data_IF_432884852069
#
_entry.id   IF_432884852069
#
_cell.length_a   1.000
_cell.length_b   1.000
_cell.length_c   1.000
_cell.angle_alpha   90.00
_cell.angle_beta   90.00
_cell.angle_gamma   90.00
#
_symmetry.space_group_name_H-M   'P 1'
#
loop_
_entity.id
_entity.type
_entity.pdbx_description
1 polymer ?
#
# COMPACT_ATOMS: atom_id res chain seq x y z
N UNK A 1 14.71 13.83 -9.19
CA UNK A 1 15.04 12.55 -9.05
C UNK A 1 16.04 13.15 -10.42
N UNK A 2 17.07 12.44 -10.28
CA UNK A 2 18.68 12.55 -11.53
C UNK A 2 18.24 10.91 -12.15
N UNK A 3 19.09 11.21 -12.97
CA UNK A 3 19.15 9.53 -13.71
C UNK A 3 19.75 8.62 -12.51
N UNK A 4 19.31 7.67 -12.95
CA UNK A 4 19.98 5.97 -12.27
C UNK A 4 21.25 6.03 -12.03
N UNK A 5 21.74 6.60 -13.18
CA UNK A 5 23.47 6.62 -13.00
C UNK A 5 23.74 7.79 -11.75
N UNK A 6 23.19 8.75 -11.42
CA UNK A 6 23.17 9.66 -10.42
C UNK A 6 22.94 9.23 -8.76
N UNK A 7 22.30 8.23 -9.17
CA UNK A 7 22.10 7.48 -7.85
C UNK A 7 23.05 6.80 -7.57
N UNK A 8 23.63 6.07 -8.41
CA UNK A 8 24.71 5.30 -8.43
C UNK A 8 25.90 6.02 -7.67
N UNK A 9 26.37 7.14 -8.13
CA UNK A 9 27.17 7.96 -7.61
C UNK A 9 27.19 8.60 -6.18
N UNK A 10 26.30 8.60 -5.79
CA UNK A 10 25.89 9.22 -4.50
C UNK A 10 25.62 7.78 -3.73
N UNK A 11 25.69 6.55 -4.00
CA UNK A 11 25.54 5.05 -2.89
C UNK A 11 27.13 5.13 -2.93
N UNK A 12 27.96 4.99 -4.19
CA UNK A 12 29.49 4.83 -4.01
C UNK A 12 30.45 5.59 -3.27
N UNK A 13 29.69 6.76 -2.95
CA UNK A 13 29.95 7.86 -2.26
C UNK A 13 29.82 7.60 -0.82
N UNK A 14 29.06 6.72 -0.49
CA UNK A 14 28.89 6.36 0.96
C UNK A 14 28.06 7.31 1.61
N UNK A 15 27.02 8.09 0.73
CA UNK A 15 25.94 8.53 1.42
C UNK A 15 25.01 7.93 2.08
N UNK A 16 24.53 6.74 1.65
CA UNK A 16 23.41 5.97 2.27
C UNK A 16 23.26 6.18 3.98
N UNK A 17 24.56 5.94 4.52
CA UNK A 17 25.04 5.10 5.92
C UNK A 17 24.94 7.10 6.82
N UNK A 18 25.34 7.98 5.74
CA UNK A 18 25.32 9.31 6.14
C UNK A 18 23.50 9.75 6.50
N UNK A 19 22.90 9.69 5.28
CA UNK A 19 21.42 10.22 4.74
C UNK A 19 20.62 9.15 6.46
N UNK A 20 21.18 7.97 6.78
CA UNK A 20 20.73 7.02 7.72
C UNK A 20 20.67 7.83 9.04
N UNK A 21 22.09 7.93 9.65
CA UNK A 21 22.85 9.17 10.77
C UNK A 21 21.84 10.34 10.92
N UNK A 22 21.66 10.77 9.90
CA UNK A 22 20.95 12.45 9.66
C UNK A 22 19.29 12.26 10.14
N UNK A 23 18.31 10.79 9.93
CA UNK A 23 17.30 10.92 10.73
C UNK A 23 16.93 10.84 11.75
N UNK A 24 18.43 11.09 12.71
CA UNK A 24 18.42 11.47 14.16
C UNK A 24 18.96 12.55 14.66
N UNK A 25 18.80 13.80 13.65
CA UNK A 25 18.90 14.68 13.38
C UNK A 25 17.83 15.72 14.92
N UNK A 26 18.81 16.34 15.63
CA UNK A 26 17.66 17.50 16.29
C UNK A 26 16.84 18.57 15.43
N UNK A 27 16.82 18.75 14.00
CA UNK A 27 16.73 19.28 13.21
C UNK A 27 15.79 18.70 12.64
N UNK A 28 14.14 18.66 12.04
CA UNK A 28 13.08 18.20 11.84
C UNK A 28 13.33 18.45 9.98
N UNK A 29 14.18 19.68 9.85
CA UNK A 29 14.11 19.83 8.21
C UNK A 29 15.40 18.52 7.84
N UNK A 30 16.04 18.49 8.54
CA UNK A 30 17.33 17.79 8.07
C UNK A 30 16.75 16.56 8.58
N UNK A 31 16.01 16.24 9.16
CA UNK A 31 15.51 14.49 9.29
C UNK A 31 14.57 14.26 7.64
N UNK A 32 13.52 15.25 7.68
CA UNK A 32 13.22 15.27 6.44
C UNK A 32 13.85 14.83 4.92
N UNK A 33 14.64 15.70 4.62
CA UNK A 33 15.75 15.91 3.66
C UNK A 33 16.11 14.83 3.03
N UNK A 34 16.59 14.05 5.07
CA UNK A 34 17.21 12.80 4.52
C UNK A 34 16.24 11.52 4.45
N UNK A 35 15.08 11.70 4.76
CA UNK A 35 14.13 10.70 4.38
C UNK A 35 13.97 11.12 2.85
N UNK A 36 13.48 12.40 2.34
CA UNK A 36 13.40 12.42 0.91
C UNK A 36 14.49 11.60 0.39
N UNK A 37 15.64 11.89 0.14
CA UNK A 37 16.91 11.57 -0.21
C UNK A 37 17.32 10.26 0.03
N UNK A 38 16.80 8.92 1.07
CA UNK A 38 16.54 7.55 1.20
C UNK A 38 15.75 7.14 0.48
N UNK A 39 14.58 8.34 0.36
CA UNK A 39 13.08 8.20 -0.38
C UNK A 39 13.46 7.57 -2.08
N UNK A 40 14.04 8.77 -2.57
CA UNK A 40 14.98 8.69 -4.27
C UNK A 40 15.69 7.32 -4.27
N UNK A 41 16.26 7.01 -2.80
CA UNK A 41 17.36 6.04 -3.82
C UNK A 41 16.74 4.80 -3.43
N UNK A 42 16.22 4.54 -2.71
CA UNK A 42 15.27 2.75 -2.85
C UNK A 42 14.04 3.08 -3.83
N UNK A 43 13.43 3.99 -4.04
CA UNK A 43 12.58 4.35 -5.56
C UNK A 43 13.16 3.65 -7.09
N UNK A 44 14.60 4.11 -6.94
CA UNK A 44 15.25 3.89 -7.95
C UNK A 44 15.33 2.35 -8.55
N UNK A 45 15.21 1.26 -7.83
CA UNK A 45 15.97 0.34 -8.07
C UNK A 45 15.08 -0.70 -7.01
N UNK A 46 15.05 -2.30 -7.02
CA UNK A 46 14.89 -2.86 -5.89
C UNK A 46 16.61 -3.31 -5.34
N UNK A 47 17.68 -2.79 -5.99
CA UNK A 47 18.75 -3.15 -5.27
C UNK A 47 18.87 -2.21 -4.48
N UNK A 48 18.85 -0.97 -5.17
CA UNK A 48 19.03 0.44 -4.47
C UNK A 48 17.78 0.26 -2.80
N UNK A 49 16.82 -0.09 -3.00
CA UNK A 49 15.56 0.02 -2.17
C UNK A 49 16.59 -1.06 -0.71
N UNK A 50 17.26 -2.38 -1.58
CA UNK A 50 17.39 -3.38 -0.09
C UNK A 50 19.17 -2.93 -0.05
N UNK A 51 19.55 -2.34 -0.56
CA UNK A 51 20.63 -1.03 0.09
C UNK A 51 20.51 -0.28 0.59
N UNK A 52 19.52 0.49 0.93
CA UNK A 52 19.20 1.30 1.89
C UNK A 52 18.40 0.49 3.21
N UNK A 53 17.37 -0.50 2.99
CA UNK A 53 17.00 -1.58 4.16
C UNK A 53 18.29 -1.93 4.53
N UNK A 54 19.43 -2.78 4.43
CA UNK A 54 20.70 -2.93 4.44
C UNK A 54 21.13 -2.37 5.48
N UNK A 55 21.14 -0.89 5.40
CA UNK A 55 21.75 0.42 6.09
C UNK A 55 20.90 0.81 7.31
N UNK A 56 20.09 -0.28 7.74
CA UNK A 56 18.80 -0.23 8.54
C UNK A 56 18.17 1.19 8.22
N UNK A 57 17.86 1.21 7.83
CA UNK A 57 17.06 2.80 7.46
C UNK A 57 15.30 2.19 7.64
N UNK A 58 15.39 1.58 7.86
CA UNK A 58 13.49 1.26 8.77
C UNK A 58 13.14 1.73 9.54
N UNK A 59 13.94 1.19 10.56
CA UNK A 59 13.35 1.70 12.33
C UNK A 59 13.38 3.22 12.05
N UNK A 60 14.63 4.02 12.14
CA UNK A 60 14.73 5.31 12.22
C UNK A 60 12.90 6.38 11.65
N UNK A 61 13.24 5.53 10.25
CA UNK A 61 11.80 6.05 9.38
C UNK A 61 10.81 6.14 9.90
N UNK A 62 10.38 4.90 10.36
CA UNK A 62 9.23 4.36 11.60
C UNK A 62 9.08 5.36 12.36
N UNK A 63 9.64 5.81 13.01
CA UNK A 63 10.12 7.01 14.19
C UNK A 63 9.56 8.23 13.94
N UNK A 64 9.93 8.28 13.01
CA UNK A 64 9.41 10.26 12.42
C UNK A 64 8.09 9.93 11.99
N UNK A 65 7.03 8.80 11.60
CA UNK A 65 5.66 8.33 11.20
C UNK A 65 5.05 8.95 13.27
N UNK A 66 4.93 9.50 13.40
CA UNK A 66 4.45 10.36 14.88
C UNK A 66 3.70 11.26 14.90
N UNK A 67 2.46 11.62 16.00
CA UNK A 67 1.42 12.43 16.13
C UNK A 67 1.75 13.97 15.58
N UNK A 68 3.23 14.07 16.36
CA UNK A 68 3.64 15.52 16.51
C UNK A 68 4.19 16.36 15.28
N UNK A 69 4.36 15.03 13.96
CA UNK A 69 4.79 15.24 13.00
C UNK A 69 4.82 16.54 11.86
N UNK A 70 5.06 17.38 11.50
CA UNK A 70 4.42 17.98 10.44
C UNK A 70 4.07 17.05 9.28
N UNK A 71 2.86 17.80 8.63
CA UNK A 71 2.52 16.79 7.66
C UNK A 71 3.11 16.36 6.48
N UNK A 72 4.40 18.02 6.18
CA UNK A 72 5.01 17.67 5.37
C UNK A 72 6.52 16.14 5.80
N UNK A 73 6.72 16.16 6.80
CA UNK A 73 7.04 14.86 7.13
C UNK A 73 6.12 13.88 7.02
N UNK A 74 5.26 13.70 7.50
CA UNK A 74 4.60 12.88 7.46
C UNK A 74 4.00 12.11 5.85
N UNK A 75 4.03 12.96 4.96
CA UNK A 75 4.32 12.46 3.56
C UNK A 75 5.36 12.10 3.22
N UNK A 76 6.20 12.72 3.38
CA UNK A 76 7.68 12.31 2.66
C UNK A 76 7.99 11.09 3.69
N UNK A 77 7.77 11.03 4.54
CA UNK A 77 8.09 9.51 5.48
C UNK A 77 7.15 8.33 4.69
N UNK A 78 5.84 8.85 4.48
CA UNK A 78 5.05 7.70 3.99
C UNK A 78 5.30 7.28 2.52
N UNK A 79 5.81 8.30 1.62
CA UNK A 79 5.95 7.74 0.30
C UNK A 79 7.53 6.97 0.43
N UNK A 80 8.40 7.57 1.33
CA UNK A 80 9.80 6.77 1.47
C UNK A 80 9.47 5.14 2.06
N UNK A 81 8.28 4.64 3.02
CA UNK A 81 7.91 3.96 3.57
C UNK A 81 7.32 2.83 2.56
N UNK A 82 6.21 3.62 1.42
CA UNK A 82 5.71 3.14 0.15
C UNK A 82 7.30 2.44 -0.74
N UNK A 83 8.23 3.05 -0.91
CA UNK A 83 9.38 2.26 -1.92
C UNK A 83 10.03 1.55 -1.14
N UNK A 84 10.06 1.40 -0.03
CA UNK A 84 10.96 0.60 0.75
C UNK A 84 9.91 -0.74 0.89
N UNK A 85 8.70 -0.87 0.29
CA UNK A 85 7.91 -1.67 0.21
C UNK A 85 7.67 -2.12 -1.37
N UNK A 86 7.69 -1.32 -2.04
CA UNK A 86 7.71 -1.44 -3.97
C UNK A 86 8.94 -2.03 -4.35
N UNK A 87 8.71 -2.71 -5.92
CA UNK A 87 9.83 -3.39 -6.44
C UNK A 87 9.82 -4.85 -6.92
N UNK A 88 10.58 -4.95 -7.90
CA UNK A 88 10.40 -6.73 -8.42
C UNK A 88 12.08 -6.99 -8.33
N UNK A 89 12.81 -7.96 -7.71
CA UNK A 89 12.03 -8.41 -7.12
C UNK A 89 11.34 -7.66 -5.52
N UNK A 90 10.16 -8.43 -4.97
CA UNK A 90 9.14 -7.80 -4.02
C UNK A 90 10.65 -7.95 -2.81
N UNK A 91 10.28 -6.53 -1.66
CA UNK A 91 11.01 -6.76 -0.53
C UNK A 91 10.60 -7.89 0.18
N UNK A 92 11.68 -8.63 1.18
CA UNK A 92 11.32 -9.81 2.01
C UNK A 92 10.48 -9.00 2.98
N UNK A 93 9.24 -9.78 3.24
CA UNK A 93 8.79 -9.33 4.12
C UNK A 93 8.82 -9.66 5.59
N UNK A 94 9.26 -10.25 6.22
CA UNK A 94 9.90 -10.37 7.16
C UNK A 94 10.73 -9.16 7.90
N UNK A 95 11.17 -8.91 6.83
CA UNK A 95 12.05 -7.08 6.93
C UNK A 95 11.48 -5.72 6.91
N UNK A 96 9.75 -5.96 6.50
CA UNK A 96 9.05 -4.67 6.01
C UNK A 96 7.76 -4.71 7.14
N UNK A 97 7.12 -5.83 7.94
CA UNK A 97 6.11 -5.68 8.06
C UNK A 97 5.98 -5.33 9.40
N UNK A 98 7.27 -4.92 9.75
CA UNK A 98 7.26 -4.34 11.26
C UNK A 98 6.49 -2.94 11.17
N UNK A 99 6.30 -2.33 9.39
CA UNK A 99 5.81 -1.45 9.37
C UNK A 99 4.05 -0.98 9.44
N UNK A 100 3.76 -2.58 9.54
CA UNK A 100 2.16 -2.83 9.15
C UNK A 100 1.24 -2.33 10.46
N UNK A 101 1.92 -1.89 11.95
CA UNK A 101 1.07 -0.91 12.54
C UNK A 101 1.18 0.59 12.47
N UNK A 102 2.48 0.66 11.65
CA UNK A 102 2.52 2.28 11.23
C UNK A 102 0.96 2.58 10.24
N UNK A 103 1.31 1.39 9.34
CA UNK A 103 0.27 1.75 7.96
C UNK A 103 -0.94 1.63 8.68
N UNK A 104 -1.51 0.77 9.37
CA UNK A 104 -2.91 0.51 10.16
C UNK A 104 -3.29 2.53 10.73
N UNK A 105 -2.24 2.76 11.29
CA UNK A 105 -2.50 4.12 12.01
C UNK A 105 -2.61 5.32 10.15
N UNK A 106 -2.04 5.27 9.29
CA UNK A 106 -1.66 5.95 8.46
C UNK A 106 -2.69 6.14 7.47
N UNK A 107 -3.49 4.76 7.12
CA UNK A 107 -4.50 5.11 6.55
C UNK A 107 -5.39 5.29 7.17
N UNK A 108 -6.03 6.11 8.76
CA UNK A 108 -6.96 6.58 9.47
C UNK A 108 -6.79 8.20 9.71
N UNK A 109 -5.96 8.46 8.98
CA UNK A 109 -5.40 9.93 8.32
C UNK A 109 -6.60 10.29 7.35
N UNK A 110 -6.76 11.51 7.21
CA UNK A 110 -7.21 12.57 6.75
C UNK A 110 -6.37 13.16 5.38
N UNK A 111 -5.46 12.91 5.49
CA UNK A 111 -4.23 13.74 4.46
C UNK A 111 -4.62 12.36 3.35
N UNK A 112 -4.81 13.21 2.09
CA UNK A 112 -4.77 12.38 0.67
C UNK A 112 -3.51 11.63 0.48
N UNK A 113 -2.51 12.53 0.26
CA UNK A 113 -1.13 11.81 -0.05
C UNK A 113 -0.70 10.95 1.13
N UNK A 114 -0.99 11.27 2.45
CA UNK A 114 -0.78 9.85 3.50
C UNK A 114 -1.36 8.66 3.19
N UNK A 115 -2.92 9.20 2.96
CA UNK A 115 -3.33 8.01 2.63
C UNK A 115 -3.62 7.13 1.38
N UNK A 116 -3.01 7.72 0.13
CA UNK A 116 -2.53 7.08 -1.38
C UNK A 116 -1.07 6.61 -0.95
N UNK A 117 -0.26 7.09 -0.51
CA UNK A 117 0.95 5.82 -0.29
C UNK A 117 1.19 4.58 0.99
N UNK A 118 0.00 5.32 1.68
CA UNK A 118 0.05 3.80 2.77
C UNK A 118 -0.95 2.40 1.60
N UNK A 119 -1.81 3.26 1.35
CA UNK A 119 -2.70 1.93 0.85
C UNK A 119 -1.64 1.14 -0.25
N UNK A 120 -0.71 1.94 -1.01
CA UNK A 120 0.30 1.63 -2.20
C UNK A 120 1.43 0.68 -0.84
N UNK A 121 1.91 1.02 -0.11
CA UNK A 121 2.76 0.16 0.83
C UNK A 121 2.03 -1.25 0.62
N UNK A 122 0.35 -0.90 1.34
CA UNK A 122 0.34 -2.40 2.21
C UNK A 122 -0.42 -2.88 0.42
N UNK A 123 -0.49 -2.54 -0.18
CA UNK A 123 -0.68 -3.05 -1.72
C UNK A 123 0.47 -3.60 -2.42
N UNK A 124 1.68 -3.52 -2.09
CA UNK A 124 2.99 -4.17 -2.16
C UNK A 124 2.77 -5.20 -1.30
N UNK A 125 2.57 -5.19 0.29
CA UNK A 125 2.69 -6.31 1.39
C UNK A 125 1.82 -6.91 0.89
N UNK A 126 1.03 -6.93 -0.05
CA UNK A 126 -0.18 -8.02 -0.13
C UNK A 126 -0.24 -8.42 -1.25
N UNK A 127 1.20 -8.40 -2.00
CA UNK A 127 0.95 -9.26 -3.25
C UNK A 127 1.86 -10.38 -3.14
N UNK A 128 1.46 -11.68 -3.17
CA UNK A 128 2.26 -13.00 -2.61
C UNK A 128 1.17 -13.51 -2.23
N UNK A 129 1.99 -14.73 -1.77
CA UNK A 129 1.59 -15.57 -0.91
C UNK A 129 0.28 -15.34 0.15
N UNK A 130 -0.43 -16.56 0.87
CA UNK A 130 -1.04 -16.57 2.13
C UNK A 130 -0.91 -15.79 3.08
N UNK A 131 0.67 -16.12 3.02
CA UNK A 131 1.03 -15.96 4.61
C UNK A 131 1.49 -14.64 4.74
N UNK A 132 1.79 -13.96 3.64
CA UNK A 132 1.91 -11.81 3.73
C UNK A 132 0.69 -12.08 3.64
N UNK A 133 -0.56 -11.88 2.90
CA UNK A 133 -1.96 -11.87 2.99
C UNK A 133 -2.08 -11.40 4.03
N UNK A 134 -2.36 -12.90 5.27
CA UNK A 134 -2.63 -13.37 6.15
C UNK A 134 -1.88 -12.26 7.12
N UNK A 135 -0.23 -11.57 7.26
CA UNK A 135 0.18 -10.83 7.61
C UNK A 135 -0.52 -9.34 7.78
N UNK A 136 -1.06 -8.84 6.41
CA UNK A 136 -1.39 -7.42 6.32
C UNK A 136 -3.31 -7.63 6.84
N UNK A 137 -3.74 -8.83 7.07
CA UNK A 137 -5.44 -9.12 7.08
C UNK A 137 -4.75 -8.65 8.87
N UNK A 138 -4.20 -9.82 9.51
CA UNK A 138 -3.92 -9.34 11.10
C UNK A 138 -3.79 -8.06 11.53
N UNK A 139 -2.74 -7.28 10.86
CA UNK A 139 -3.03 -5.94 10.92
C UNK A 139 -4.15 -4.96 11.36
N UNK A 140 -5.49 -5.66 10.56
CA UNK A 140 -6.69 -5.13 11.05
C UNK A 140 -6.90 -3.59 10.52
N UNK A 141 -6.43 -3.94 8.91
CA UNK A 141 -6.73 -2.48 8.00
C UNK A 141 -7.77 -2.71 6.97
N UNK A 142 -8.23 -4.36 7.26
CA UNK A 142 -9.05 -4.41 5.75
C UNK A 142 -10.47 -3.77 5.81
N UNK A 143 -11.10 -3.47 7.08
CA UNK A 143 -12.22 -2.46 7.32
C UNK A 143 -11.95 -1.48 6.17
N UNK A 144 -10.96 -0.68 7.39
CA UNK A 144 -10.79 0.55 6.78
C UNK A 144 -10.36 0.80 4.97
N UNK A 145 -9.70 -0.03 4.53
CA UNK A 145 -9.52 -0.50 3.22
C UNK A 145 -10.74 -0.31 2.32
N UNK A 146 -11.50 -1.17 2.59
CA UNK A 146 -13.24 -1.41 1.91
C UNK A 146 -14.09 0.16 2.16
N UNK A 147 -13.63 0.75 3.21
CA UNK A 147 -14.49 2.00 3.06
C UNK A 147 -13.65 2.91 2.21
N UNK A 148 -12.32 2.71 2.08
CA UNK A 148 -11.47 4.02 0.82
C UNK A 148 -11.76 3.22 -1.02
N UNK A 149 -12.76 2.30 -0.88
CA UNK A 149 -13.27 1.82 -2.27
C UNK A 149 -14.15 2.95 -2.50
N UNK A 150 -15.04 3.60 -1.51
CA UNK A 150 -15.84 4.57 -1.63
C UNK A 150 -15.18 6.19 -1.59
N UNK A 151 -13.78 6.53 -1.53
CA UNK A 151 -12.89 7.76 -1.70
C UNK A 151 -13.37 8.33 -2.96
N UNK A 152 -13.53 9.57 -3.22
CA UNK A 152 -13.62 10.61 -4.33
C UNK A 152 -12.27 10.55 -4.71
N UNK A 153 -11.63 10.61 -4.58
CA UNK A 153 -9.68 10.62 -4.82
C UNK A 153 -9.64 9.46 -5.27
N UNK A 154 -9.30 9.37 -6.68
CA UNK A 154 -9.06 7.99 -7.36
C UNK A 154 -7.60 8.07 -6.96
N UNK A 155 -6.53 8.69 -6.32
CA UNK A 155 -4.96 8.09 -6.23
C UNK A 155 -4.92 7.52 -4.69
N UNK A 156 -6.41 7.92 -3.98
CA UNK A 156 -6.46 6.63 -2.72
C UNK A 156 -7.28 5.73 -3.24
N UNK A 157 -8.46 5.89 -3.67
CA UNK A 157 -9.28 4.26 -4.50
C UNK A 157 -8.16 3.37 -5.33
N UNK A 158 -7.49 3.88 -6.02
CA UNK A 158 -6.92 3.02 -6.70
C UNK A 158 -6.06 2.02 -6.00
N UNK A 159 -5.09 2.33 -4.75
CA UNK A 159 -4.03 1.31 -4.13
C UNK A 159 -5.04 0.61 -3.40
N UNK A 160 -5.98 1.58 -2.84
CA UNK A 160 -6.94 0.79 -1.79
C UNK A 160 -7.67 -0.78 -2.47
N UNK A 161 -8.28 -0.81 -3.85
CA UNK A 161 -8.79 -1.68 -4.33
C UNK A 161 -7.93 -2.63 -4.39
N UNK A 162 -6.50 -2.10 -5.39
CA UNK A 162 -5.43 -3.02 -5.49
C UNK A 162 -5.00 -3.67 -4.34
N UNK A 163 -5.10 -3.10 -2.79
CA UNK A 163 -4.75 -3.85 -1.57
C UNK A 163 -5.90 -5.31 -1.50
N UNK A 164 -7.39 -4.86 -1.54
CA UNK A 164 -8.21 -5.79 -1.52
C UNK A 164 -8.24 -6.86 -2.15
N UNK A 165 -8.34 -6.61 -3.86
CA UNK A 165 -8.17 -7.26 -4.83
C UNK A 165 -6.85 -8.31 -4.60
N UNK A 166 -5.73 -8.09 -3.65
CA UNK A 166 -4.54 -8.82 -3.40
C UNK A 166 -4.81 -9.74 -2.51
N UNK A 167 -5.76 -9.46 -1.53
CA UNK A 167 -6.06 -9.99 -0.10
C UNK A 167 -7.21 -11.12 -0.33
N UNK A 168 -7.88 -10.87 -1.69
CA UNK A 168 -8.95 -12.27 -2.34
C UNK A 168 -8.45 -12.88 -3.15
N UNK A 169 -7.47 -12.96 -3.68
CA UNK A 169 -6.36 -14.03 -4.05
C UNK A 169 -5.55 -15.49 -3.37
N UNK A 170 -5.71 -15.20 -2.27
CA UNK A 170 -5.32 -15.66 -1.23
C UNK A 170 -6.66 -17.16 -1.15
N UNK A 171 -6.52 -17.31 -0.04
CA UNK A 171 -7.69 -19.10 0.75
C UNK A 171 -9.27 -17.97 0.72
N UNK A 172 -10.20 -19.23 0.98
CA UNK A 172 -11.63 -18.78 1.17
C UNK A 172 -11.69 -17.81 2.60
N UNK A 173 -11.02 -18.36 3.75
CA UNK A 173 -11.02 -17.36 4.97
C UNK A 173 -10.45 -16.22 4.98
N UNK A 174 -9.64 -15.84 4.20
CA UNK A 174 -9.20 -14.84 4.11
C UNK A 174 -9.97 -13.82 3.00
N UNK A 175 -10.59 -14.03 1.62
CA UNK A 175 -11.13 -13.61 0.94
C UNK A 175 -12.60 -13.62 1.84
N UNK A 176 -13.12 -14.45 2.53
CA UNK A 176 -14.15 -14.23 3.59
C UNK A 176 -13.95 -12.42 4.13
N UNK A 177 -13.12 -12.67 5.09
CA UNK A 177 -12.54 -11.73 5.79
C UNK A 177 -12.81 -9.82 5.13
N UNK A 178 -12.91 -10.17 3.81
CA UNK A 178 -12.88 -9.10 2.49
C UNK A 178 -14.84 -9.25 2.80
N UNK A 179 -15.24 -9.73 2.30
CA UNK A 179 -16.89 -9.98 2.28
C UNK A 179 -17.38 -9.70 3.36
N UNK A 180 -17.18 -10.10 4.63
CA UNK A 180 -17.59 -9.50 5.66
C UNK A 180 -17.53 -7.99 6.16
N UNK A 181 -16.34 -7.38 5.52
CA UNK A 181 -16.07 -6.01 5.65
C UNK A 181 -17.21 -4.94 4.48
N UNK A 182 -18.19 -5.82 3.96
CA UNK A 182 -19.32 -5.18 2.86
C UNK A 182 -18.16 -4.72 1.40
N UNK A 183 -17.29 -5.51 1.57
CA UNK A 183 -16.69 -4.78 -0.06
C UNK A 183 -17.37 -5.24 -0.97
N UNK A 184 -18.40 -5.59 -1.52
CA UNK A 184 -19.25 -6.24 -2.26
C UNK A 184 -20.24 -5.27 -2.58
N UNK A 185 -20.97 -4.97 -2.05
CA UNK A 185 -21.62 -3.34 -2.20
C UNK A 185 -20.49 -1.78 -2.57
N UNK A 186 -19.38 -1.63 -2.23
CA UNK A 186 -18.27 -1.24 -2.47
C UNK A 186 -18.14 -0.97 -4.00
N UNK A 187 -17.62 -2.63 -4.47
CA UNK A 187 -16.92 -3.34 -5.80
C UNK A 187 -18.04 -2.99 -6.80
N UNK A 188 -19.93 -3.02 -6.25
CA UNK A 188 -20.73 -3.06 -7.51
C UNK A 188 -20.93 -1.59 -7.53
N UNK A 189 -20.88 -0.65 -6.96
CA UNK A 189 -20.72 0.85 -6.94
C UNK A 189 -19.72 1.07 -7.87
N UNK A 190 -18.45 0.67 -7.69
CA UNK A 190 -17.80 0.64 -8.63
C UNK A 190 -17.97 0.35 -10.27
N UNK A 191 -18.74 -0.26 -10.54
CA UNK A 191 -18.72 -0.88 -11.83
C UNK A 191 -19.78 -0.09 -12.48
N UNK A 192 -21.30 0.46 -11.33
CA UNK A 192 -22.31 0.78 -11.62
C UNK A 192 -22.04 2.49 -11.83
N UNK A 193 -20.96 3.10 -11.82
CA UNK A 193 -20.92 4.42 -11.44
C UNK A 193 -19.77 5.03 -13.02
N UNK A 194 -20.57 5.19 -13.76
CA UNK A 194 -20.47 6.05 -14.97
C UNK A 194 -18.86 6.81 -15.44
N UNK A 195 -18.68 7.57 -14.01
CA UNK A 195 -18.14 8.34 -13.73
C UNK A 195 -16.37 7.88 -13.32
N UNK A 196 -16.62 6.31 -13.32
CA UNK A 196 -15.16 5.59 -12.96
C UNK A 196 -14.84 5.45 -14.42
N UNK A 197 -13.22 5.48 -14.02
CA UNK A 197 -13.04 4.86 -15.38
C UNK A 197 -12.56 3.29 -15.58
N UNK A 198 -12.39 2.79 -17.18
CA UNK A 198 -12.19 1.55 -17.28
C UNK A 198 -11.14 1.04 -16.35
N UNK A 199 -9.92 1.39 -15.81
CA UNK A 199 -8.80 0.73 -15.39
C UNK A 199 -9.65 -0.01 -13.96
N UNK A 200 -10.61 1.45 -13.45
CA UNK A 200 -11.13 0.78 -12.25
C UNK A 200 -11.83 -0.52 -11.97
N UNK A 201 -12.58 0.22 -13.35
CA UNK A 201 -13.73 -1.14 -13.50
C UNK A 201 -13.27 -2.69 -13.90
N UNK A 202 -12.59 -2.35 -14.76
CA UNK A 202 -11.31 -3.94 -14.40
C UNK A 202 -10.92 -4.24 -13.41
N UNK A 203 -9.95 -3.11 -12.83
CA UNK A 203 -9.88 -4.06 -11.33
C UNK A 203 -10.60 -4.34 -10.34
N UNK A 204 -11.80 -3.89 -10.29
CA UNK A 204 -12.95 -4.29 -9.84
C UNK A 204 -13.68 -5.77 -10.51
N UNK A 205 -13.72 -5.95 -11.30
CA UNK A 205 -14.30 -6.98 -12.32
C UNK A 205 -12.92 -8.43 -11.86
N UNK A 206 -11.72 -8.05 -11.73
CA UNK A 206 -10.79 -8.51 -11.77
C UNK A 206 -10.82 -9.31 -9.54
N UNK A 207 -11.27 -8.23 -9.07
CA UNK A 207 -11.28 -8.43 -7.58
C UNK A 207 -12.74 -9.57 -7.47
N UNK A 208 -13.58 -9.27 -8.11
CA UNK A 208 -14.92 -9.90 -8.08
C UNK A 208 -14.63 -10.85 -8.58
N UNK A 209 -13.89 -11.43 -9.70
CA UNK A 209 -13.25 -12.71 -10.17
C UNK A 209 -13.14 -14.02 -9.08
N UNK A 210 -11.77 -12.99 -8.54
CA UNK A 210 -11.18 -13.82 -7.50
C UNK A 210 -12.13 -14.21 -6.51
N UNK A 211 -12.98 -13.86 -5.92
CA UNK A 211 -13.79 -13.81 -4.97
C UNK A 211 -15.31 -15.19 -5.61
N UNK A 212 -15.36 -15.22 -6.70
CA UNK A 212 -16.22 -15.90 -7.37
C UNK A 212 -15.16 -17.14 -7.71
N UNK A 213 -14.02 -17.13 -7.53
CA UNK A 213 -13.65 -18.34 -7.85
C UNK A 213 -13.21 -19.27 -6.55
N UNK A 214 -13.89 -18.56 -5.15
CA UNK A 214 -13.90 -19.06 -3.58
C UNK A 214 -15.13 -20.02 -3.99
N UNK A 215 -15.76 -20.29 -2.61
CA UNK A 215 -16.63 -22.07 -2.57
C UNK A 215 -18.33 -21.09 -2.64
N UNK A 216 -19.22 -21.41 -2.44
CA UNK A 216 -20.58 -21.58 -2.41
C UNK A 216 -20.84 -20.34 -2.14
N UNK A 217 -20.83 -20.39 -0.72
CA UNK A 217 -21.32 -19.61 -0.14
C UNK A 217 -20.82 -18.13 -0.82
N UNK A 218 -19.67 -17.49 -0.84
CA UNK A 218 -18.55 -16.37 -1.63
C UNK A 218 -19.25 -16.03 -3.11
N UNK A 219 -19.76 -17.43 -3.61
CA UNK A 219 -20.65 -17.13 -5.12
C UNK A 219 -21.78 -16.80 -4.59
N UNK A 220 -22.22 -17.48 -3.47
CA UNK A 220 -23.90 -16.74 -3.45
C UNK A 220 -23.64 -15.33 -3.31
N UNK A 221 -23.12 -14.98 -2.37
CA UNK A 221 -22.81 -13.46 -1.96
C UNK A 221 -22.78 -12.38 -3.24
N UNK A 222 -21.47 -12.83 -3.97
CA UNK A 222 -22.05 -12.21 -5.48
C UNK A 222 -22.88 -11.90 -5.92
N UNK A 223 -24.27 -12.78 -6.14
CA UNK A 223 -24.87 -13.34 -6.89
C UNK A 223 -26.10 -12.53 -5.82
N UNK A 224 -26.18 -12.21 -4.89
CA UNK A 224 -26.94 -11.64 -3.84
C UNK A 224 -26.78 -9.84 -3.57
N UNK A 225 -25.51 -9.65 -3.69
CA UNK A 225 -25.18 -8.48 -4.26
C UNK A 225 -25.50 -7.95 -5.42
N UNK A 226 -26.21 -8.72 -5.82
CA UNK A 226 -26.69 -8.11 -7.87
C UNK A 226 -25.43 -7.59 -8.80
N UNK A 227 -24.07 -7.96 -8.36
CA UNK A 227 -23.34 -8.02 -9.30
C UNK A 227 -23.67 -8.33 -10.56
N UNK A 228 -24.07 -9.25 -10.59
CA UNK A 228 -23.91 -10.33 -12.20
C UNK A 228 -25.02 -9.54 -12.77
N UNK A 229 -25.80 -9.54 -12.40
CA UNK A 229 -26.91 -8.68 -13.54
C UNK A 229 -26.20 -7.03 -13.96
N UNK A 230 -25.41 -6.34 -13.03
CA UNK A 230 -24.94 -5.07 -13.70
C UNK A 230 -23.82 -5.73 -14.39
N UNK A 231 -23.19 -6.57 -14.41
CA UNK A 231 -22.41 -7.28 -15.19
C UNK A 231 -22.57 -6.90 -17.07
N UNK A 232 -23.96 -7.64 -17.28
CA UNK A 232 -24.71 -7.87 -18.13
C UNK A 232 -24.72 -6.36 -18.96
N UNK A 233 -25.11 -5.14 -18.02
CA UNK A 233 -25.32 -3.89 -18.71
C UNK A 233 -24.41 -3.16 -18.57
N UNK A 234 -22.93 -3.52 -18.67
CA UNK A 234 -21.49 -2.82 -19.04
C UNK A 234 -21.25 -2.72 -20.23
#
# INVERSE_FOLDING_TARGET
SGKSSDTRVVIDMGAVPIFVQLLSSPSEDVREQAIWALGNIAGDSAECRDLVLDAQALQPLLLQLNQQAKISMMRNATWTLSNFCRGKPATDFERVKVALPYLHHLINLSDEEVLADACWALSYLSDGNDDKIQGVIRAGVVKRLVELLGHPRTPVLIPALRTVGNIVTGDDSQTQVVINCGALGQLLQLLVNPEHKKSIKKEACWTISNITAGNKTQIQAVMDAGIILSLIHI
#
